data_IF_421473235518
#
_entry.id   IF_421473235518
#
_cell.length_a   1.000
_cell.length_b   1.000
_cell.length_c   1.000
_cell.angle_alpha   90.00
_cell.angle_beta   90.00
_cell.angle_gamma   90.00
#
_symmetry.space_group_name_H-M   'P 1'
#
loop_
_entity.id
_entity.type
_entity.pdbx_description
1 polymer ?
#
# COMPACT_ATOMS: atom_id res chain seq x y z
N UNK A 1 59.67 6.82 -25.28
CA UNK A 1 59.47 5.93 -25.50
C UNK A 1 58.95 5.22 -23.83
N UNK A 2 58.18 4.26 -23.66
CA UNK A 2 57.68 3.38 -23.85
C UNK A 2 56.46 2.86 -23.38
N UNK A 3 55.03 2.99 -23.68
CA UNK A 3 54.01 1.72 -23.09
C UNK A 3 53.86 0.92 -22.08
N UNK A 4 52.87 0.88 -21.16
CA UNK A 4 52.79 -0.27 -20.75
C UNK A 4 51.18 0.52 -20.35
N UNK A 5 49.86 0.12 -21.70
CA UNK A 5 48.93 -0.98 -21.75
C UNK A 5 47.93 -0.88 -20.29
N UNK A 6 47.30 0.20 -21.16
CA UNK A 6 45.79 0.22 -20.36
C UNK A 6 45.32 -1.07 -21.40
N UNK A 7 45.41 -1.96 -20.59
CA UNK A 7 44.48 -3.40 -20.41
C UNK A 7 43.33 -3.16 -19.87
N UNK A 8 42.59 -2.53 -20.65
CA UNK A 8 40.97 -2.50 -20.55
C UNK A 8 40.22 -4.15 -21.12
N UNK A 9 40.42 -5.23 -19.51
CA UNK A 9 40.13 -6.57 -20.24
C UNK A 9 39.06 -6.70 -19.44
N UNK A 10 38.13 -6.71 -19.84
CA UNK A 10 36.99 -7.85 -20.06
C UNK A 10 36.32 -7.75 -18.53
N UNK A 11 35.09 -7.11 -18.62
CA UNK A 11 33.79 -8.09 -18.40
C UNK A 11 32.67 -7.42 -19.58
N UNK A 12 32.83 -7.99 -20.43
CA UNK A 12 31.34 -9.25 -20.98
C UNK A 12 30.77 -10.06 -20.52
N UNK A 13 30.06 -9.59 -19.21
CA UNK A 13 29.29 -11.12 -19.21
C UNK A 13 27.80 -10.75 -18.82
N UNK A 14 27.02 -11.66 -20.71
CA UNK A 14 25.92 -11.44 -20.73
C UNK A 14 25.17 -12.41 -19.48
N UNK A 15 24.28 -11.47 -19.11
CA UNK A 15 23.55 -12.31 -17.79
C UNK A 15 22.48 -12.37 -18.29
N UNK A 16 22.18 -14.43 -19.00
CA UNK A 16 21.16 -15.05 -19.10
C UNK A 16 20.83 -15.40 -18.03
N UNK A 17 19.98 -14.77 -17.13
CA UNK A 17 19.23 -15.41 -16.38
C UNK A 17 17.82 -16.34 -16.92
N UNK A 18 19.23 -17.75 -16.59
CA UNK A 18 17.65 -18.72 -17.04
C UNK A 18 16.58 -19.01 -15.79
N UNK A 19 15.10 -19.26 -16.51
CA UNK A 19 14.09 -19.25 -16.02
C UNK A 19 14.31 -20.49 -15.40
N UNK A 20 13.93 -20.77 -13.72
CA UNK A 20 14.14 -21.76 -12.48
C UNK A 20 12.46 -21.84 -12.67
N UNK A 21 12.29 -23.01 -13.61
CA UNK A 21 10.80 -23.21 -13.60
C UNK A 21 10.39 -24.64 -12.01
N UNK A 22 10.24 -24.05 -10.76
CA UNK A 22 9.66 -25.06 -9.67
C UNK A 22 9.33 -25.06 -8.76
N UNK A 23 8.02 -25.35 -9.02
CA UNK A 23 7.24 -26.06 -8.30
C UNK A 23 6.59 -25.81 -6.78
N UNK A 24 5.65 -25.18 -6.89
CA UNK A 24 4.65 -25.06 -5.82
C UNK A 24 4.54 -26.36 -5.09
N UNK A 25 4.17 -26.23 -3.63
CA UNK A 25 3.77 -25.68 -2.93
C UNK A 25 4.15 -26.08 -1.02
N UNK A 26 4.83 -24.14 -0.87
CA UNK A 26 4.65 -24.24 1.05
C UNK A 26 4.52 -22.92 1.17
N UNK A 27 3.04 -22.95 2.27
CA UNK A 27 2.60 -21.46 2.71
C UNK A 27 3.19 -20.56 2.83
N UNK A 28 3.03 -19.54 2.51
CA UNK A 28 3.44 -18.13 3.16
C UNK A 28 4.81 -17.73 3.57
N UNK A 29 5.27 -16.55 2.75
CA UNK A 29 4.52 -15.41 2.64
C UNK A 29 4.65 -14.47 1.63
N UNK A 30 2.94 -13.85 1.45
CA UNK A 30 3.02 -13.20 0.30
C UNK A 30 4.27 -11.89 0.42
N UNK A 31 4.87 -11.87 -0.53
CA UNK A 31 5.24 -10.95 -1.52
C UNK A 31 4.64 -9.52 -1.80
N UNK A 32 4.32 -8.99 -0.81
CA UNK A 32 4.11 -7.81 -1.06
C UNK A 32 5.04 -6.68 -1.03
N UNK A 33 6.12 -6.48 -2.62
CA UNK A 33 6.83 -5.05 -2.83
C UNK A 33 6.71 -4.15 -2.53
N UNK A 34 7.33 -2.75 -1.62
CA UNK A 34 7.05 -1.81 -1.43
C UNK A 34 6.43 -1.19 -2.83
N UNK A 35 4.98 -0.88 -3.72
CA UNK A 35 5.13 -0.37 -4.77
C UNK A 35 5.18 1.42 -4.07
N UNK A 36 6.55 1.77 -4.51
CA UNK A 36 6.40 3.21 -5.06
C UNK A 36 5.95 3.85 -6.07
N UNK A 37 4.77 3.20 -6.01
CA UNK A 37 3.43 4.22 -6.57
C UNK A 37 3.81 5.93 -5.56
N UNK A 38 3.33 6.79 -6.27
CA UNK A 38 3.37 8.24 -5.54
C UNK A 38 1.98 7.88 -4.78
N UNK A 39 1.81 6.89 -3.88
CA UNK A 39 0.61 6.56 -3.67
C UNK A 39 0.19 7.64 -1.95
N UNK A 40 -0.57 8.50 -2.14
CA UNK A 40 -0.99 9.22 -1.08
C UNK A 40 -0.66 8.40 0.46
N UNK A 41 0.31 9.08 1.00
CA UNK A 41 1.21 8.31 2.06
C UNK A 41 -0.08 8.23 3.04
N UNK A 42 -0.95 6.89 3.24
CA UNK A 42 -1.82 6.50 4.11
C UNK A 42 -0.95 6.17 5.13
N UNK A 43 -1.43 6.66 6.48
CA UNK A 43 -0.53 6.38 8.00
C UNK A 43 -2.02 5.61 8.23
N UNK A 44 -1.31 4.28 8.94
CA UNK A 44 -2.39 3.97 9.56
C UNK A 44 -2.60 4.49 11.11
N UNK A 45 -3.71 4.94 11.11
CA UNK A 45 -4.33 5.61 12.21
C UNK A 45 -5.24 4.83 13.26
N UNK A 46 -5.33 4.96 14.91
CA UNK A 46 -6.06 4.19 15.82
C UNK A 46 -7.27 5.11 15.39
N UNK A 47 -8.68 3.76 15.96
CA UNK A 47 -9.75 4.16 15.68
C UNK A 47 -10.47 5.98 16.40
N UNK A 48 -9.58 5.76 17.67
CA UNK A 48 -9.55 6.83 18.47
C UNK A 48 -8.79 8.63 17.92
N UNK A 49 -8.51 8.07 16.88
CA UNK A 49 -7.70 9.17 16.38
C UNK A 49 -9.05 9.92 14.91
N UNK A 50 -10.05 8.90 15.00
CA UNK A 50 -10.79 9.66 13.93
C UNK A 50 -12.00 10.47 13.97
N UNK A 51 -12.09 11.49 13.62
CA UNK A 51 -13.27 12.18 13.82
C UNK A 51 -14.86 11.82 14.14
N UNK A 52 -15.32 12.02 15.39
CA UNK A 52 -17.04 12.01 15.53
C UNK A 52 -17.50 11.34 14.30
N UNK A 53 -17.57 12.96 13.44
CA UNK A 53 -18.54 12.33 12.15
C UNK A 53 -18.07 11.12 11.28
N UNK A 54 -17.36 10.82 11.30
CA UNK A 54 -16.40 9.61 10.63
C UNK A 54 -16.69 8.45 11.26
N UNK A 55 -16.84 8.09 12.68
CA UNK A 55 -17.13 6.78 13.83
C UNK A 55 -18.70 7.11 13.52
N UNK A 56 -19.68 7.53 13.87
CA UNK A 56 -21.06 8.05 13.58
C UNK A 56 -21.24 7.26 12.19
N UNK A 57 -20.94 7.96 11.34
CA UNK A 57 -20.85 7.48 9.70
C UNK A 57 -20.76 5.84 9.40
N UNK A 58 -19.66 5.42 10.01
CA UNK A 58 -19.02 3.50 10.16
C UNK A 58 -20.34 3.23 10.92
N UNK A 59 -20.33 3.37 11.86
CA UNK A 59 -21.35 2.80 12.92
C UNK A 59 -22.86 2.89 12.34
N UNK A 60 -23.37 4.01 11.53
CA UNK A 60 -24.62 4.00 10.74
C UNK A 60 -24.30 2.51 9.64
N UNK A 61 -23.49 2.41 8.30
CA UNK A 61 -23.24 1.50 7.95
C UNK A 61 -23.11 -0.32 8.83
N UNK A 62 -22.94 0.15 9.76
CA UNK A 62 -23.31 -1.12 10.64
C UNK A 62 -22.16 -2.67 10.42
N UNK A 63 -20.99 -1.95 10.25
CA UNK A 63 -19.64 -2.17 9.58
C UNK A 63 -18.87 -2.33 10.65
N UNK A 64 -17.45 -3.44 10.65
CA UNK A 64 -17.13 -3.45 11.64
C UNK A 64 -15.48 -3.13 11.22
N UNK A 65 -15.18 -1.91 11.60
CA UNK A 65 -13.88 -1.35 11.36
C UNK A 65 -12.82 -2.36 11.05
N UNK A 66 -12.04 -2.78 9.99
CA UNK A 66 -10.68 -3.46 10.72
C UNK A 66 -9.26 -2.46 10.96
N UNK A 67 -9.27 -1.37 9.65
CA UNK A 67 -8.06 -0.72 10.07
C UNK A 67 -8.45 0.66 9.38
N UNK A 68 -7.94 2.04 9.68
CA UNK A 68 -8.48 3.24 9.28
C UNK A 68 -6.92 3.66 9.18
N UNK A 69 -6.83 4.38 7.97
CA UNK A 69 -5.54 4.97 7.56
C UNK A 69 -6.18 6.42 7.54
N UNK A 70 -4.78 7.66 7.54
CA UNK A 70 -5.36 8.52 7.43
C UNK A 70 -4.70 9.33 6.07
N UNK A 71 -4.56 10.07 5.22
CA UNK A 71 -3.61 10.64 3.91
C UNK A 71 -3.81 12.35 3.97
N UNK A 72 -3.43 13.16 3.21
CA UNK A 72 -3.52 14.55 2.97
C UNK A 72 -3.76 14.31 1.73
N UNK A 73 -4.85 14.79 1.33
CA UNK A 73 -5.46 14.93 -0.59
C UNK A 73 -4.79 16.00 -0.77
N UNK A 74 -4.59 16.71 -2.52
CA UNK A 74 -3.60 17.58 -2.83
C UNK A 74 -4.24 18.90 -2.25
N UNK A 75 -5.12 19.24 -2.26
CA UNK A 75 -5.97 20.42 -1.50
C UNK A 75 -5.54 20.56 -0.02
N UNK A 76 -4.76 19.88 0.55
CA UNK A 76 -4.42 19.58 2.39
C UNK A 76 -5.43 19.46 2.91
N UNK A 77 -6.82 18.85 2.48
CA UNK A 77 -7.81 18.09 3.34
C UNK A 77 -7.36 16.98 4.13
N UNK A 78 -7.98 16.56 4.60
CA UNK A 78 -7.70 14.87 5.57
C UNK A 78 -8.36 13.98 5.26
N UNK A 79 -7.95 12.80 4.80
CA UNK A 79 -8.72 11.59 3.74
C UNK A 79 -8.48 10.97 4.71
N UNK A 80 -9.61 10.08 5.14
CA UNK A 80 -9.86 9.04 5.85
C UNK A 80 -9.85 7.67 5.17
N UNK A 81 -9.09 6.57 4.87
CA UNK A 81 -9.61 5.39 4.29
C UNK A 81 -9.61 4.50 5.27
N UNK A 82 -10.63 3.29 5.16
CA UNK A 82 -11.13 2.79 6.43
C UNK A 82 -11.55 1.62 5.63
N UNK A 83 -11.09 0.53 6.82
CA UNK A 83 -10.97 -0.12 5.83
C UNK A 83 -12.37 -1.40 7.00
N UNK A 84 -13.80 -1.59 6.30
CA UNK A 84 -14.56 -2.46 6.96
C UNK A 84 -14.93 -3.76 6.63
N UNK A 85 -15.25 -4.82 7.16
CA UNK A 85 -15.51 -6.03 7.46
C UNK A 85 -17.13 -5.58 7.35
N UNK A 86 -18.00 -6.21 6.33
CA UNK A 86 -19.17 -6.20 6.29
C UNK A 86 -19.76 -7.76 6.60
N UNK A 87 -21.31 -7.83 7.09
CA UNK A 87 -22.10 -8.60 7.72
C UNK A 87 -21.71 -10.41 7.02
N UNK A 88 -21.59 -10.29 5.53
CA UNK A 88 -21.04 -11.22 4.58
C UNK A 88 -19.57 -11.70 4.60
N UNK A 89 -19.09 -11.22 5.34
CA UNK A 89 -17.52 -11.31 5.16
C UNK A 89 -16.92 -10.64 4.60
N UNK A 90 -16.86 -9.64 3.96
CA UNK A 90 -16.84 -8.92 2.81
C UNK A 90 -16.23 -7.47 3.27
N UNK A 91 -14.58 -7.48 2.75
CA UNK A 91 -13.96 -6.44 3.21
C UNK A 91 -14.27 -5.42 2.03
N UNK A 92 -14.66 -4.01 2.71
CA UNK A 92 -15.13 -3.05 1.54
C UNK A 92 -14.29 -1.61 1.98
N UNK A 93 -13.28 -0.76 1.45
CA UNK A 93 -12.90 0.35 1.92
C UNK A 93 -13.57 1.63 1.48
N UNK A 94 -13.48 2.74 2.38
CA UNK A 94 -14.48 3.53 2.46
C UNK A 94 -13.06 4.45 2.17
N UNK A 95 -13.58 5.67 1.86
CA UNK A 95 -12.75 6.67 1.69
C UNK A 95 -13.70 7.60 2.11
N UNK A 96 -13.30 8.57 2.99
CA UNK A 96 -14.40 9.95 4.12
C UNK A 96 -13.38 11.01 4.12
N UNK A 97 -14.14 12.31 4.50
CA UNK A 97 -13.28 13.33 4.71
C UNK A 97 -13.91 13.38 6.12
N UNK A 98 -13.00 14.46 6.69
CA UNK A 98 -12.84 14.81 7.96
C UNK A 98 -14.69 15.14 8.72
N UNK A 99 -15.36 15.64 7.32
CA UNK A 99 -16.74 15.40 7.74
C UNK A 99 -17.66 14.34 8.12
N UNK A 100 -17.11 13.02 7.92
CA UNK A 100 -17.59 12.18 7.59
C UNK A 100 -18.30 11.87 6.11
N UNK A 101 -18.23 12.69 5.39
CA UNK A 101 -18.78 12.50 3.86
C UNK A 101 -18.25 11.25 2.88
N UNK A 102 -18.24 10.43 2.18
CA UNK A 102 -18.03 9.67 1.39
C UNK A 102 -17.36 10.40 0.51
N UNK A 103 -15.67 10.60 0.29
CA UNK A 103 -15.26 10.95 -1.33
C UNK A 103 -15.19 9.68 -1.89
N UNK A 104 -15.52 10.39 -3.42
CA UNK A 104 -16.28 8.68 -4.32
C UNK A 104 -15.10 9.47 -5.59
#
# INVERSE_FOLDING_TARGET
MKKVLVTWVLVMTLGVSVSLAQVVPVEVPVVEKPQQSKVLAFSEIYVNDLPEAVMDRLAQEGAMIKQAFMAYGIDGSRIYKINVLTNDAHEQTLFLGEDGKLLK
#
